data_IF_942150643813
#
_entry.id   IF_942150643813
#
_cell.length_a   1.000
_cell.length_b   1.000
_cell.length_c   1.000
_cell.angle_alpha   90.00
_cell.angle_beta   90.00
_cell.angle_gamma   90.00
#
_symmetry.space_group_name_H-M   'P 1'
#
loop_
_entity.id
_entity.type
_entity.pdbx_description
1 polymer ?
#
# COMPACT_ATOMS: atom_id res chain seq x y z
N UNK A 1 -16.84 5.72 -15.36
CA UNK A 1 -16.44 5.63 -13.83
C UNK A 1 -16.42 4.30 -13.78
N UNK A 2 -15.38 4.21 -12.00
CA UNK A 2 -14.77 2.86 -12.08
C UNK A 2 -15.86 2.80 -10.58
N UNK A 3 -16.46 1.50 -10.77
CA UNK A 3 -17.25 1.60 -9.49
C UNK A 3 -17.15 0.17 -9.16
N UNK A 4 -16.78 -0.24 -7.30
CA UNK A 4 -16.96 -1.57 -7.29
C UNK A 4 -18.19 -1.94 -6.24
N UNK A 5 -18.99 -2.12 -6.43
CA UNK A 5 -20.27 -2.72 -5.56
C UNK A 5 -20.08 -4.00 -4.70
N UNK A 6 -20.28 -3.63 -3.69
CA UNK A 6 -20.08 -5.09 -3.04
C UNK A 6 -21.88 -5.30 -2.56
N UNK A 7 -22.44 -6.58 -2.43
CA UNK A 7 -23.35 -7.14 -2.21
C UNK A 7 -23.09 -7.74 -0.42
N UNK A 8 -23.44 -7.46 0.41
CA UNK A 8 -23.36 -7.84 1.77
C UNK A 8 -24.63 -8.34 2.66
N UNK A 9 -24.80 -9.41 3.37
CA UNK A 9 -25.58 -10.33 4.05
C UNK A 9 -25.49 -9.42 5.17
N UNK A 10 -25.74 -8.46 5.48
CA UNK A 10 -26.05 -7.75 6.72
C UNK A 10 -26.23 -9.05 8.07
N UNK A 11 -27.38 -10.40 8.72
CA UNK A 11 -27.22 -10.92 9.52
C UNK A 11 -25.93 -11.80 9.70
N UNK A 12 -25.29 -11.74 8.46
CA UNK A 12 -24.00 -12.94 8.82
C UNK A 12 -22.71 -12.20 8.40
N UNK A 13 -22.63 -10.43 8.41
CA UNK A 13 -21.89 -10.14 7.82
C UNK A 13 -20.81 -10.31 6.70
N UNK A 14 -21.56 -11.22 5.85
CA UNK A 14 -20.81 -11.53 5.21
C UNK A 14 -21.11 -11.06 3.47
N UNK A 15 -20.00 -11.18 2.97
CA UNK A 15 -20.09 -10.73 1.44
C UNK A 15 -20.69 -11.89 0.21
N UNK A 16 -21.46 -11.58 -0.36
CA UNK A 16 -22.09 -12.20 -1.20
C UNK A 16 -21.63 -12.22 -2.39
N UNK A 17 -21.41 -11.24 -3.25
CA UNK A 17 -21.42 -10.84 -4.60
C UNK A 17 -20.40 -9.45 -4.37
N UNK A 18 -19.12 -9.12 -5.31
CA UNK A 18 -18.50 -8.03 -5.94
C UNK A 18 -18.96 -8.06 -7.54
N UNK A 19 -19.37 -6.58 -8.01
CA UNK A 19 -19.69 -6.51 -9.01
C UNK A 19 -18.69 -5.32 -9.72
N UNK A 20 -17.61 -5.41 -10.24
CA UNK A 20 -16.55 -4.72 -10.75
C UNK A 20 -17.26 -3.89 -11.93
N UNK A 21 -17.39 -2.88 -11.84
CA UNK A 21 -17.40 -2.01 -13.43
C UNK A 21 -15.89 -1.09 -13.39
N UNK A 22 -15.56 -1.63 -14.73
CA UNK A 22 -14.05 -1.30 -14.79
C UNK A 22 -13.80 -0.25 -16.11
N UNK A 23 -13.63 1.03 -16.15
CA UNK A 23 -13.43 1.77 -16.81
C UNK A 23 -11.93 2.64 -16.89
N UNK A 24 -11.59 3.21 -17.92
CA UNK A 24 -10.07 3.75 -17.79
C UNK A 24 -10.11 5.07 -17.58
N UNK A 25 -9.31 5.24 -16.51
CA UNK A 25 -8.75 6.67 -15.70
C UNK A 25 -8.40 8.12 -17.05
N UNK A 26 -8.70 9.03 -17.21
CA UNK A 26 -8.01 10.13 -18.06
C UNK A 26 -6.73 10.05 -17.02
N UNK A 27 -5.55 10.12 -18.25
CA UNK A 27 -3.72 10.13 -17.48
C UNK A 27 -3.94 11.47 -16.88
N UNK A 28 -3.06 11.17 -15.99
CA UNK A 28 -3.28 12.64 -14.95
C UNK A 28 -2.33 13.58 -16.18
N UNK A 29 -2.81 15.08 -16.14
CA UNK A 29 -2.16 15.92 -16.39
C UNK A 29 -2.20 17.19 -15.46
N UNK A 30 -0.31 17.25 -15.72
CA UNK A 30 0.24 18.54 -14.84
C UNK A 30 1.19 17.71 -13.63
N UNK A 31 1.43 18.78 -12.73
CA UNK A 31 2.94 18.48 -12.07
C UNK A 31 1.95 17.67 -10.59
N UNK A 32 3.14 17.68 -9.65
CA UNK A 32 2.62 18.15 -8.27
C UNK A 32 2.38 19.47 -7.90
N UNK A 33 1.55 19.55 -6.71
CA UNK A 33 1.08 20.90 -6.16
C UNK A 33 2.64 21.53 -5.90
N UNK A 34 3.15 22.73 -5.69
CA UNK A 34 4.00 23.43 -5.34
C UNK A 34 4.24 23.67 -3.58
N UNK A 35 3.98 22.57 -2.93
CA UNK A 35 4.01 22.52 -1.47
C UNK A 35 5.10 21.93 -0.95
N UNK A 36 5.32 22.31 0.91
CA UNK A 36 6.34 21.35 1.08
C UNK A 36 5.34 19.82 1.65
N UNK A 37 5.93 18.83 0.88
CA UNK A 37 5.51 17.49 1.35
C UNK A 37 6.92 16.77 1.25
N UNK A 38 6.46 16.48 3.05
CA UNK A 38 7.57 15.59 3.64
C UNK A 38 7.92 13.56 2.46
N UNK A 39 6.79 13.57 2.09
CA UNK A 39 6.63 12.41 1.27
C UNK A 39 6.11 12.00 0.12
N UNK A 40 5.71 11.48 -1.11
CA UNK A 40 5.03 11.40 -1.93
C UNK A 40 4.94 9.62 -1.79
N UNK A 41 3.20 9.83 -1.52
CA UNK A 41 2.81 8.17 -2.16
C UNK A 41 2.20 7.89 -3.30
N UNK A 42 2.41 7.31 -4.00
CA UNK A 42 1.85 6.58 -4.99
C UNK A 42 0.74 5.47 -5.01
N UNK A 43 -0.58 5.67 -4.84
CA UNK A 43 -0.93 4.24 -4.92
C UNK A 43 -2.04 4.46 -6.08
N UNK A 44 -1.57 3.02 -7.34
CA UNK A 44 -1.91 2.87 -8.74
C UNK A 44 -2.29 1.52 -8.79
N UNK A 45 -3.60 1.98 -9.06
CA UNK A 45 -4.71 0.43 -9.34
C UNK A 45 -4.53 0.11 -10.58
N UNK A 46 -3.69 0.87 -11.61
CA UNK A 46 -3.70 0.20 -13.20
C UNK A 46 -4.84 0.69 -13.72
N UNK A 47 -5.19 1.92 -13.67
CA UNK A 47 -6.73 2.27 -14.36
C UNK A 47 -6.29 3.59 -15.20
N UNK A 48 -5.32 3.07 -15.69
CA UNK A 48 -5.15 4.42 -16.29
C UNK A 48 -4.58 6.43 -16.03
N UNK A 49 -4.75 6.41 -15.23
CA UNK A 49 -4.92 7.66 -14.41
C UNK A 49 -3.22 7.96 -14.25
N UNK A 50 -2.31 7.21 -13.47
CA UNK A 50 -1.27 7.00 -13.70
C UNK A 50 -0.46 6.55 -15.05
N UNK A 51 0.61 6.74 -15.85
CA UNK A 51 0.81 6.39 -16.56
C UNK A 51 2.27 6.07 -15.75
N UNK A 52 3.32 4.40 -16.74
CA UNK A 52 4.54 4.16 -16.45
C UNK A 52 5.47 5.68 -16.03
N UNK A 53 5.54 6.36 -17.27
CA UNK A 53 6.26 7.33 -17.68
C UNK A 53 5.91 8.44 -16.55
N UNK A 54 4.88 8.33 -16.46
CA UNK A 54 4.20 9.84 -14.96
C UNK A 54 4.76 9.24 -13.84
N UNK A 55 4.59 8.04 -13.47
CA UNK A 55 5.10 7.50 -12.03
C UNK A 55 7.15 7.81 -11.88
N UNK A 56 7.20 7.65 -13.11
CA UNK A 56 9.10 8.07 -13.32
C UNK A 56 9.14 9.51 -13.59
N UNK A 57 8.18 10.13 -13.70
CA UNK A 57 8.50 11.44 -13.96
C UNK A 57 8.31 12.49 -12.61
N UNK A 58 7.33 11.61 -11.68
CA UNK A 58 7.08 12.53 -10.37
C UNK A 58 7.91 11.71 -9.38
N UNK A 59 8.29 10.06 -9.44
CA UNK A 59 9.75 10.06 -8.81
C UNK A 59 10.78 10.69 -8.79
N UNK A 60 11.02 11.44 -10.26
CA UNK A 60 12.48 11.72 -10.18
C UNK A 60 12.40 13.68 -10.30
N UNK A 61 11.62 13.89 -10.11
CA UNK A 61 10.65 15.22 -10.01
C UNK A 61 10.76 15.48 -8.31
N UNK A 62 10.23 14.86 -7.30
CA UNK A 62 9.90 15.08 -5.81
C UNK A 62 11.21 14.49 -5.53
N UNK A 63 11.81 15.68 -4.19
CA UNK A 63 13.02 15.69 -3.48
C UNK A 63 12.92 15.29 -1.99
N UNK A 64 12.45 14.02 -2.19
CA UNK A 64 12.09 13.29 -0.49
C UNK A 64 11.63 12.01 -1.22
N UNK A 65 11.58 10.95 0.09
CA UNK A 65 11.10 9.34 0.41
C UNK A 65 9.53 9.35 -0.84
N UNK A 66 9.50 8.67 -1.82
CA UNK A 66 8.43 8.18 -2.77
C UNK A 66 8.37 6.62 -2.30
N UNK A 67 7.20 6.42 -1.95
CA UNK A 67 6.51 5.23 -1.44
C UNK A 67 5.35 4.88 -2.64
N UNK A 68 5.33 3.32 -3.05
CA UNK A 68 4.53 3.11 -4.35
C UNK A 68 4.26 1.83 -3.86
N UNK A 69 2.65 2.08 -4.35
CA UNK A 69 2.19 0.55 -4.62
C UNK A 69 1.25 0.71 -5.50
N UNK A 70 1.55 0.09 -7.01
CA UNK A 70 1.48 -0.47 -7.74
C UNK A 70 0.82 -2.10 -8.45
N UNK A 71 -0.12 -1.93 -9.12
CA UNK A 71 -0.42 -2.99 -10.29
C UNK A 71 0.58 -3.27 -11.15
N UNK A 72 1.29 -2.05 -11.81
CA UNK A 72 2.38 -2.18 -12.93
C UNK A 72 3.44 -3.14 -12.62
N UNK A 73 3.98 -3.67 -13.93
CA UNK A 73 4.84 -4.60 -13.93
C UNK A 73 6.22 -3.63 -14.59
N UNK A 74 6.05 -2.47 -14.29
CA UNK A 74 7.39 -2.08 -14.62
C UNK A 74 7.27 -0.58 -13.68
N UNK A 75 8.14 -0.71 -13.09
CA UNK A 75 8.51 0.88 -11.63
C UNK A 75 9.50 0.87 -11.49
N UNK A 76 9.79 2.32 -11.22
CA UNK A 76 11.06 3.18 -11.09
C UNK A 76 11.92 2.01 -9.87
N UNK A 77 13.01 1.57 -9.78
CA UNK A 77 13.76 0.83 -9.03
C UNK A 77 14.45 1.34 -8.13
N UNK A 78 15.06 2.52 -8.53
CA UNK A 78 15.81 3.42 -8.14
C UNK A 78 14.84 4.20 -7.01
N UNK A 79 15.42 5.36 -6.03
CA UNK A 79 14.60 6.39 -5.45
C UNK A 79 13.53 6.13 -4.58
N UNK A 80 12.48 5.25 -4.88
CA UNK A 80 11.27 5.14 -4.57
C UNK A 80 11.01 3.52 -3.72
N UNK A 81 10.72 3.43 -2.79
CA UNK A 81 9.74 2.18 -2.32
C UNK A 81 9.02 1.75 -2.22
N UNK A 82 9.00 0.36 -2.97
CA UNK A 82 8.16 -0.24 -3.53
C UNK A 82 7.53 -1.29 -2.66
N UNK A 83 6.27 -1.02 -2.34
CA UNK A 83 5.60 -1.85 -1.73
C UNK A 83 4.32 -2.63 -2.49
N UNK A 84 4.95 -4.43 -2.27
CA UNK A 84 3.75 -4.69 -3.71
C UNK A 84 3.40 -6.15 -2.48
N UNK A 85 2.75 -7.08 -3.23
CA UNK A 85 2.27 -8.30 -2.43
C UNK A 85 3.41 -9.73 -3.46
N UNK A 86 2.65 -10.57 -2.97
CA UNK A 86 3.71 -11.56 -3.81
C UNK A 86 3.06 -11.94 -4.96
N UNK A 87 1.25 -11.75 -5.45
CA UNK A 87 1.49 -11.90 -6.76
C UNK A 87 2.17 -10.98 -7.31
N UNK A 88 1.74 -9.53 -6.82
CA UNK A 88 2.75 -8.55 -8.02
C UNK A 88 3.49 -9.00 -8.06
N UNK A 89 4.16 -9.07 -7.12
CA UNK A 89 6.02 -9.64 -7.40
C UNK A 89 6.72 -10.63 -7.93
N UNK A 90 5.77 -11.63 -8.31
CA UNK A 90 5.81 -12.20 -9.25
C UNK A 90 5.64 -12.17 -10.88
N UNK A 91 4.92 -10.91 -11.25
CA UNK A 91 4.62 -10.06 -12.47
C UNK A 91 5.09 -9.41 -12.56
N UNK A 92 6.21 -8.82 -11.42
CA UNK A 92 7.68 -7.55 -11.62
C UNK A 92 8.26 -7.79 -12.23
N UNK A 93 8.89 -7.71 -14.02
CA UNK A 93 9.65 -7.44 -14.87
C UNK A 93 11.01 -7.34 -14.08
N UNK A 94 11.36 -6.32 -13.06
CA UNK A 94 12.87 -6.03 -12.86
C UNK A 94 12.60 -6.41 -11.17
N UNK A 95 13.37 -7.09 -10.44
CA UNK A 95 12.97 -7.73 -9.59
C UNK A 95 14.53 -7.00 -8.65
N UNK A 96 15.16 -6.58 -9.28
CA UNK A 96 16.58 -6.06 -8.86
C UNK A 96 16.38 -4.54 -8.00
N UNK A 97 15.75 -4.42 -7.05
CA UNK A 97 14.88 -3.46 -6.58
C UNK A 97 15.00 -3.25 -4.97
N UNK A 98 16.40 -2.54 -4.88
CA UNK A 98 16.94 -2.61 -3.43
C UNK A 98 16.17 -1.86 -2.41
N UNK A 99 14.89 -1.16 -3.16
CA UNK A 99 13.93 -0.28 -1.86
C UNK A 99 12.71 -1.52 -2.20
N UNK A 100 12.64 -2.48 -2.30
CA UNK A 100 11.50 -3.44 -2.44
C UNK A 100 11.20 -4.26 -1.10
N UNK A 101 9.83 -3.59 -0.59
CA UNK A 101 8.94 -4.38 0.23
C UNK A 101 7.77 -5.19 -0.30
N UNK A 102 7.89 -6.46 -0.06
CA UNK A 102 7.30 -7.47 -0.29
C UNK A 102 6.43 -8.24 0.86
N UNK A 103 4.91 -7.90 0.84
CA UNK A 103 3.91 -8.10 1.89
C UNK A 103 3.71 -9.68 1.63
N UNK A 104 3.70 -10.11 2.43
CA UNK A 104 2.93 -11.56 2.72
C UNK A 104 1.81 -12.09 3.36
N UNK A 105 0.87 -11.07 3.78
CA UNK A 105 -0.16 -11.25 4.52
C UNK A 105 0.08 -11.50 5.78
N UNK A 106 -0.72 -12.55 6.63
CA UNK A 106 -0.28 -13.00 7.67
C UNK A 106 0.87 -13.50 8.24
N UNK A 107 2.09 -13.63 7.17
CA UNK A 107 3.35 -13.63 7.40
C UNK A 107 4.11 -12.85 7.26
N UNK A 108 3.32 -11.02 7.32
CA UNK A 108 4.16 -10.50 7.24
C UNK A 108 4.76 -9.65 5.98
N UNK A 109 5.75 -9.28 5.95
CA UNK A 109 6.64 -8.93 5.41
C UNK A 109 8.43 -9.17 4.90
N UNK A 110 8.45 -8.49 3.67
CA UNK A 110 10.35 -8.92 3.57
C UNK A 110 11.00 -7.81 2.83
N UNK A 111 11.59 -7.52 3.30
CA UNK A 111 12.24 -6.09 2.62
C UNK A 111 13.82 -6.37 3.00
N UNK A 112 15.10 -6.17 2.03
CA UNK A 112 16.53 -6.82 1.49
C UNK A 112 16.90 -8.13 2.26
N UNK A 113 15.84 -9.17 1.62
CA UNK A 113 16.27 -10.58 2.18
C UNK A 113 15.48 -10.73 3.73
N UNK A 114 15.34 -9.64 4.52
CA UNK A 114 15.07 -9.76 5.81
C UNK A 114 13.44 -10.07 5.92
N UNK A 115 12.87 -11.53 7.00
CA UNK A 115 11.77 -11.11 7.17
C UNK A 115 11.43 -10.91 8.48
N UNK A 116 10.45 -9.77 8.45
CA UNK A 116 9.46 -9.23 9.11
C UNK A 116 8.04 -9.67 9.63
N UNK A 117 8.11 -10.83 10.96
CA UNK A 117 7.29 -11.54 11.56
C UNK A 117 5.69 -10.62 11.11
N UNK A 118 4.36 -10.75 10.43
CA UNK A 118 2.89 -10.43 10.70
C UNK A 118 2.66 -10.84 12.03
N UNK A 119 1.28 -10.45 12.43
CA UNK A 119 0.86 -10.76 13.72
C UNK A 119 -0.42 -11.30 13.49
N UNK A 120 -0.01 -12.62 14.20
CA UNK A 120 -1.57 -13.60 13.77
C UNK A 120 -2.82 -13.00 15.17
N UNK A 121 -3.66 -12.65 13.89
CA UNK A 121 -5.00 -11.97 14.31
C UNK A 121 -6.13 -12.67 13.86
N UNK A 122 -7.24 -12.75 14.55
CA UNK A 122 -8.24 -13.19 13.57
C UNK A 122 -8.82 -12.59 12.64
N UNK A 123 -8.72 -12.67 11.29
CA UNK A 123 -9.43 -12.33 10.18
C UNK A 123 -10.70 -12.02 9.76
N UNK A 124 -11.05 -10.88 9.77
CA UNK A 124 -12.58 -10.66 9.01
C UNK A 124 -12.75 -10.13 8.40
N UNK A 125 -11.67 -9.32 7.21
CA UNK A 125 -11.48 -8.99 6.12
C UNK A 125 -10.44 -8.38 5.64
N UNK A 126 -9.76 -9.08 4.81
CA UNK A 126 -8.23 -8.73 3.88
C UNK A 126 -8.83 -6.87 3.28
N UNK A 127 -9.51 -6.33 3.31
CA UNK A 127 -9.89 -5.09 2.39
C UNK A 127 -9.08 -4.03 2.65
N UNK A 128 -8.38 -3.29 1.95
CA UNK A 128 -7.67 -2.11 2.52
C UNK A 128 -6.59 -2.56 3.56
N UNK A 129 -5.87 -3.79 3.80
CA UNK A 129 -4.96 -4.08 4.85
C UNK A 129 -3.55 -3.54 3.94
N UNK A 130 -3.46 -3.55 2.93
CA UNK A 130 -2.17 -3.34 1.74
C UNK A 130 -1.87 -2.14 1.93
N UNK A 131 -3.47 -0.97 1.89
CA UNK A 131 -3.25 0.37 1.87
C UNK A 131 -3.28 1.08 3.32
N UNK A 132 -3.64 -0.09 4.00
CA UNK A 132 -3.35 0.55 6.07
C UNK A 132 -1.79 0.53 5.76
N UNK A 133 -1.17 -0.61 5.50
CA UNK A 133 0.12 -0.95 5.77
C UNK A 133 1.39 -0.01 5.08
N UNK A 134 0.43 0.28 4.27
CA UNK A 134 1.38 1.77 3.10
C UNK A 134 1.14 3.12 4.25
N UNK A 135 0.29 3.44 4.11
CA UNK A 135 0.05 4.53 4.84
C UNK A 135 0.77 4.59 6.65
N UNK A 136 0.62 3.74 7.42
CA UNK A 136 1.49 3.10 8.63
C UNK A 136 2.88 3.39 8.58
N UNK A 137 3.81 2.39 7.26
CA UNK A 137 4.84 2.48 6.67
C UNK A 137 5.43 3.83 6.59
N UNK A 138 4.85 4.88 5.92
CA UNK A 138 5.15 5.55 5.62
C UNK A 138 5.35 6.85 6.53
N UNK A 139 4.25 7.28 7.67
CA UNK A 139 3.97 7.55 8.82
C UNK A 139 5.16 7.26 9.81
N UNK A 140 5.35 5.87 9.91
CA UNK A 140 6.74 5.30 11.27
C UNK A 140 7.96 5.78 10.21
N UNK A 141 7.77 5.21 8.80
CA UNK A 141 9.25 5.75 8.04
C UNK A 141 9.71 7.53 8.67
N UNK A 142 8.43 8.44 8.29
CA UNK A 142 8.83 9.60 9.06
C UNK A 142 9.61 9.71 9.99
N UNK A 143 9.02 9.03 10.97
CA UNK A 143 9.05 9.04 12.61
C UNK A 143 10.36 8.51 12.87
N UNK A 144 10.59 7.10 12.11
CA UNK A 144 11.99 6.98 12.56
C UNK A 144 12.93 6.90 12.01
N UNK A 145 12.96 7.48 10.19
CA UNK A 145 13.91 7.26 9.43
C UNK A 145 14.54 6.09 8.98
N UNK A 146 14.05 4.95 8.84
CA UNK A 146 14.32 3.73 7.86
C UNK A 146 13.18 2.55 7.90
N UNK A 147 13.10 1.76 6.83
CA UNK A 147 12.83 0.67 6.59
C UNK A 147 12.49 0.15 7.62
N UNK A 148 13.51 -0.52 7.95
CA UNK A 148 13.68 -1.53 9.14
C UNK A 148 12.69 -1.03 10.38
N UNK A 149 12.53 -0.13 10.97
CA UNK A 149 11.97 0.76 12.25
C UNK A 149 10.33 0.34 11.90
N UNK A 150 9.98 0.92 10.66
CA UNK A 150 8.95 1.29 10.29
C UNK A 150 7.91 -0.36 9.79
N UNK A 151 8.48 -1.41 9.36
CA UNK A 151 7.41 -2.34 9.04
C UNK A 151 7.17 -2.92 10.33
N UNK A 152 7.38 -2.93 11.04
CA UNK A 152 7.03 -3.72 12.00
C UNK A 152 5.76 -3.12 12.99
N UNK A 153 5.44 -1.71 12.59
CA UNK A 153 4.71 -0.97 12.78
C UNK A 153 3.32 -0.77 11.75
N UNK A 154 3.91 -1.29 10.59
CA UNK A 154 2.74 -1.26 9.55
C UNK A 154 2.13 -2.45 9.51
N UNK A 155 3.38 -3.75 9.89
CA UNK A 155 2.33 -5.07 10.20
C UNK A 155 1.12 -5.46 11.17
N UNK A 156 1.92 -4.36 12.39
CA UNK A 156 0.23 -4.66 13.82
C UNK A 156 -0.66 -3.40 13.09
N UNK A 157 -0.55 -2.45 12.49
CA UNK A 157 -1.87 -1.77 11.68
C UNK A 157 -2.41 -2.32 10.60
N UNK A 158 -1.64 -3.20 9.71
CA UNK A 158 -2.42 -4.04 9.14
C UNK A 158 -3.44 -4.99 9.52
N UNK A 159 -2.34 -5.96 11.03
CA UNK A 159 -2.96 -7.06 11.55
C UNK A 159 -4.31 -6.10 12.29
N UNK A 160 -4.46 -5.00 12.60
CA UNK A 160 -5.62 -4.39 13.18
C UNK A 160 -6.80 -4.34 12.07
N UNK A 161 -6.19 -3.62 11.20
CA UNK A 161 -7.25 -3.19 10.22
C UNK A 161 -8.32 -4.76 9.70
N UNK A 162 -7.57 -5.81 9.30
CA UNK A 162 -7.73 -7.27 9.20
C UNK A 162 -9.10 -7.52 10.13
N UNK A 163 -9.41 -6.94 11.18
CA UNK A 163 -10.07 -7.48 12.28
C UNK A 163 -11.51 -6.73 12.10
N UNK A 164 -11.16 -5.80 11.10
CA UNK A 164 -12.85 -5.25 10.97
C UNK A 164 -13.18 -5.59 9.61
N UNK A 165 -14.57 -5.47 9.47
CA UNK A 165 -15.37 -5.37 8.55
C UNK A 165 -15.12 -4.32 7.48
N UNK A 166 -14.84 -4.73 5.86
CA UNK A 166 -14.69 -3.20 5.45
C UNK A 166 -13.08 -3.00 5.50
N UNK A 167 -13.12 -1.98 4.38
CA UNK A 167 -12.16 -0.85 5.02
C UNK A 167 -11.93 0.32 6.32
N UNK A 168 -10.87 -0.28 6.71
CA UNK A 168 -11.01 0.48 8.06
C UNK A 168 -10.04 1.33 8.32
N UNK A 169 -10.75 2.40 8.87
CA UNK A 169 -9.73 3.85 9.40
C UNK A 169 -9.07 3.35 10.63
N UNK A 170 -7.95 3.40 10.99
CA UNK A 170 -7.50 3.31 11.97
C UNK A 170 -7.71 5.02 13.05
N UNK A 171 -8.05 4.32 14.29
CA UNK A 171 -8.49 5.54 15.80
C UNK A 171 -7.34 5.80 16.10
N UNK A 172 -7.24 6.99 16.60
CA UNK A 172 -6.15 6.91 17.39
C UNK A 172 -5.79 6.38 18.88
N UNK A 173 -6.53 5.56 19.12
CA UNK A 173 -6.44 4.34 20.02
C UNK A 173 -5.27 3.34 19.45
N UNK A 174 -5.72 2.82 18.14
CA UNK A 174 -5.41 1.90 17.32
C UNK A 174 -3.81 2.56 17.53
N UNK A 175 -3.50 3.43 16.92
CA UNK A 175 -2.50 4.05 16.84
C UNK A 175 -1.30 4.11 17.72
N UNK A 176 -1.89 4.73 18.96
CA UNK A 176 -1.31 4.53 20.15
C UNK A 176 -0.81 3.30 20.90
N UNK A 177 -1.91 2.05 20.72
CA UNK A 177 -1.66 0.62 20.89
C UNK A 177 -0.75 -0.04 19.79
N UNK A 178 -0.41 0.19 18.33
CA UNK A 178 0.93 0.40 17.83
C UNK A 178 2.00 0.63 17.96
N UNK A 179 2.37 1.55 18.88
CA UNK A 179 3.47 2.54 19.28
C UNK A 179 3.63 2.26 20.29
N UNK A 180 2.98 1.31 21.27
CA UNK A 180 3.76 0.70 22.62
C UNK A 180 3.76 -1.18 22.28
#
# INVERSE_FOLDING_TARGET
QIIKRRIIDERYNQQLLRVDIEDQAKPMKGKLPNDNFDALVISDYDKGFLTTEKIFELVKEFDGPVFIDSKKTTLPPEKAFLKINEDEYNKLENKDCPNLIVTKGSNGAVYQGKNYPGIKVGVFDVCGAGDTFLSALVYFYLLYGTIERAIPYANKAAAIAVTHFGTYVLSERDVNEIRD
#
